data_IF_570492972275
#
_entry.id   IF_570492972275
#
_cell.length_a   1.000
_cell.length_b   1.000
_cell.length_c   1.000
_cell.angle_alpha   90.00
_cell.angle_beta   90.00
_cell.angle_gamma   90.00
#
_symmetry.space_group_name_H-M   'P 1'
#
loop_
_entity.id
_entity.type
_entity.pdbx_description
1 polymer ?
#
# COMPACT_ATOMS: atom_id res chain seq x y z
N UNK A 1 19.63 1.35 -10.38
CA UNK A 1 20.00 0.70 -9.66
C UNK A 1 18.35 0.08 -9.99
N UNK A 2 18.19 -1.84 -10.07
CA UNK A 2 16.62 -2.33 -10.20
C UNK A 2 17.17 -2.68 -7.97
N UNK A 3 15.40 -2.54 -7.73
CA UNK A 3 15.69 -2.82 -6.03
C UNK A 3 14.66 -4.21 -6.39
N UNK A 4 14.33 -4.54 -5.18
CA UNK A 4 13.51 -6.14 -5.69
C UNK A 4 11.92 -5.15 -3.73
N UNK A 5 11.27 -5.77 -3.58
CA UNK A 5 10.14 -5.66 -3.12
C UNK A 5 9.09 -6.84 -2.61
N UNK A 6 8.83 -7.03 -1.77
CA UNK A 6 7.58 -8.22 -0.79
C UNK A 6 6.68 -7.05 -1.24
N UNK A 7 5.46 -7.37 -1.96
CA UNK A 7 4.32 -6.55 -2.35
C UNK A 7 3.12 -7.35 -1.34
N UNK A 8 2.34 -6.75 -0.37
CA UNK A 8 1.27 -7.34 0.55
C UNK A 8 0.18 -6.25 -0.23
N UNK A 9 -0.65 -6.91 -0.58
CA UNK A 9 -2.55 -5.83 -0.50
C UNK A 9 -2.94 -7.27 -1.34
N UNK A 10 -4.78 -6.51 -1.44
CA UNK A 10 -6.00 -7.09 -1.74
C UNK A 10 -6.68 -6.32 -2.55
N UNK A 11 -6.28 -4.86 -3.38
CA UNK A 11 -6.92 -4.58 -3.89
C UNK A 11 -6.23 -4.23 -5.56
N UNK A 12 -7.40 -3.31 -6.50
CA UNK A 12 -7.10 -3.21 -7.48
C UNK A 12 -5.48 -1.95 -7.58
N UNK A 13 -5.98 -1.19 -6.68
CA UNK A 13 -4.70 -0.18 -6.34
C UNK A 13 -3.25 -1.07 -5.95
N UNK A 14 -3.38 -2.08 -5.28
CA UNK A 14 -2.24 -3.03 -5.10
C UNK A 14 -1.33 -3.73 -6.70
N UNK A 15 -2.46 -3.86 -7.78
CA UNK A 15 -1.91 -4.45 -8.78
C UNK A 15 -1.35 -3.15 -9.72
N UNK A 16 -1.52 -2.14 -9.66
CA UNK A 16 -1.69 -0.68 -10.28
C UNK A 16 0.01 0.01 -9.92
N UNK A 17 -0.11 -0.23 -8.63
CA UNK A 17 1.01 0.17 -8.30
C UNK A 17 2.17 -0.71 -8.18
N UNK A 18 2.22 -2.29 -8.47
CA UNK A 18 2.93 -3.07 -8.69
C UNK A 18 3.18 -3.01 -10.02
N UNK A 19 2.50 -2.67 -10.94
CA UNK A 19 2.91 -2.32 -12.67
C UNK A 19 3.65 -1.06 -12.85
N UNK A 20 3.41 0.11 -12.24
CA UNK A 20 4.27 0.71 -12.04
C UNK A 20 5.82 0.52 -11.93
N UNK A 21 6.02 -0.19 -10.38
CA UNK A 21 7.37 -0.78 -10.02
C UNK A 21 8.18 -1.35 -11.03
N UNK A 22 7.45 -2.62 -11.78
CA UNK A 22 7.87 -3.46 -12.23
C UNK A 22 8.45 -2.59 -13.75
N UNK A 23 7.45 -1.65 -14.05
CA UNK A 23 7.75 -0.60 -15.23
C UNK A 23 9.06 0.26 -15.23
N UNK A 24 9.19 0.84 -13.62
CA UNK A 24 10.69 1.72 -13.39
C UNK A 24 11.78 0.34 -13.16
N UNK A 25 11.28 -0.72 -13.73
CA UNK A 25 12.47 -1.53 -13.74
C UNK A 25 13.16 -2.38 -12.87
N UNK A 26 12.37 -1.87 -11.83
CA UNK A 26 12.06 -3.24 -10.42
C UNK A 26 11.91 -4.65 -10.53
N UNK A 27 11.85 -5.15 -8.96
CA UNK A 27 11.54 -6.77 -8.88
C UNK A 27 10.32 -6.98 -8.06
N UNK A 28 9.51 -8.19 -8.01
CA UNK A 28 8.65 -8.14 -6.79
C UNK A 28 9.50 -9.87 -6.27
N UNK A 29 10.03 -10.03 -5.76
CA UNK A 29 9.99 -11.36 -4.83
C UNK A 29 9.19 -11.96 -4.77
N UNK A 30 7.88 -11.46 -4.02
CA UNK A 30 6.53 -12.05 -3.35
C UNK A 30 5.68 -11.47 -3.60
N UNK A 31 4.67 -11.37 -3.81
CA UNK A 31 3.12 -10.90 -3.53
C UNK A 31 2.27 -11.82 -1.91
N UNK A 32 1.73 -11.04 -1.55
CA UNK A 32 1.37 -11.87 0.07
C UNK A 32 -0.24 -11.08 -0.87
N UNK A 33 -1.35 -12.30 -0.59
CA UNK A 33 -2.42 -11.82 -1.14
C UNK A 33 -3.58 -12.87 -1.15
N UNK A 34 -4.76 -12.48 -0.46
CA UNK A 34 -6.20 -13.26 -0.51
C UNK A 34 -6.67 -13.31 -1.80
N UNK A 35 -6.79 -11.93 -2.61
CA UNK A 35 -7.38 -11.50 -4.16
C UNK A 35 -7.42 -12.63 -4.86
N UNK A 36 -8.36 -13.41 -5.19
CA UNK A 36 -7.28 -14.50 -6.70
C UNK A 36 -7.13 -13.71 -8.07
N UNK A 37 -7.73 -12.44 -8.24
CA UNK A 37 -8.02 -11.68 -9.22
C UNK A 37 -5.86 -10.95 -9.23
N UNK A 38 -5.55 -10.64 -8.07
CA UNK A 38 -4.22 -10.73 -8.04
C UNK A 38 -3.47 -11.93 -8.06
N UNK A 39 -3.85 -12.70 -7.29
CA UNK A 39 -3.29 -14.44 -7.25
C UNK A 39 -2.91 -14.49 -8.98
N UNK A 40 -3.95 -14.48 -10.02
CA UNK A 40 -3.67 -15.12 -11.46
C UNK A 40 -2.74 -13.97 -12.09
N UNK A 41 -2.96 -12.58 -11.69
CA UNK A 41 -2.34 -11.75 -12.07
C UNK A 41 -0.50 -11.81 -12.01
N UNK A 42 -0.54 -12.73 -11.06
CA UNK A 42 0.98 -12.73 -10.46
C UNK A 42 1.27 -13.67 -10.56
N UNK A 43 0.63 -14.89 -11.20
CA UNK A 43 0.88 -16.09 -11.50
C UNK A 43 1.30 -15.89 -13.19
N UNK A 44 0.70 -15.03 -14.13
CA UNK A 44 0.68 -14.75 -15.09
C UNK A 44 2.16 -14.28 -15.49
N UNK A 45 2.96 -13.75 -14.25
CA UNK A 45 4.19 -12.57 -14.12
C UNK A 45 5.45 -13.57 -13.65
N UNK A 46 5.02 -14.87 -13.45
CA UNK A 46 5.87 -15.83 -12.65
C UNK A 46 5.95 -15.40 -11.39
N UNK A 47 5.66 -14.36 -10.90
CA UNK A 47 5.56 -13.87 -9.34
C UNK A 47 4.83 -14.83 -8.18
N UNK A 48 5.70 -15.39 -7.35
CA UNK A 48 5.44 -16.57 -6.20
C UNK A 48 4.77 -15.29 -5.57
N UNK A 49 3.37 -16.22 -4.91
CA UNK A 49 1.87 -15.72 -4.36
C UNK A 49 1.96 -16.41 -2.78
N UNK A 50 2.36 -15.61 -1.82
CA UNK A 50 2.47 -16.30 -0.49
C UNK A 50 0.69 -15.71 0.44
N UNK A 51 0.39 -16.96 0.87
CA UNK A 51 -1.06 -16.39 1.78
C UNK A 51 -0.75 -15.55 3.07
N UNK A 52 -1.54 -14.31 3.62
CA UNK A 52 -1.45 -13.34 4.73
C UNK A 52 -1.58 -14.27 5.92
N UNK A 53 -1.45 -14.37 6.80
CA UNK A 53 -1.57 -15.10 8.34
C UNK A 53 -0.74 -15.28 9.14
N UNK A 54 -0.70 -16.22 10.01
CA UNK A 54 0.51 -17.02 11.08
C UNK A 54 1.03 -17.11 10.99
N UNK A 55 2.51 -17.16 11.13
CA UNK A 55 3.55 -17.58 10.21
C UNK A 55 3.98 -16.79 8.79
N UNK A 56 3.62 -15.60 8.53
CA UNK A 56 3.93 -14.93 7.46
C UNK A 56 5.75 -15.08 7.30
N UNK A 57 5.70 -14.55 8.45
CA UNK A 57 7.37 -14.05 8.50
C UNK A 57 8.12 -15.86 7.91
N UNK A 58 7.83 -17.02 8.76
CA UNK A 58 8.52 -17.83 8.23
C UNK A 58 8.54 -18.31 6.31
N UNK A 59 6.76 -18.13 5.66
CA UNK A 59 6.85 -18.58 4.54
C UNK A 59 7.21 -17.14 3.62
N UNK A 60 7.95 -16.09 4.08
CA UNK A 60 8.62 -15.14 3.54
C UNK A 60 10.43 -15.43 3.57
N UNK A 61 10.42 -16.23 4.22
CA UNK A 61 11.96 -16.52 4.47
C UNK A 61 12.78 -16.77 3.37
N UNK A 62 13.64 -16.31 3.38
CA UNK A 62 14.61 -16.40 1.95
C UNK A 62 14.24 -15.56 0.30
N UNK A 63 12.95 -14.82 0.74
CA UNK A 63 12.87 -13.66 -0.17
C UNK A 63 13.69 -12.58 0.22
N UNK A 64 14.20 -12.25 -0.75
CA UNK A 64 15.57 -11.19 -0.80
C UNK A 64 14.25 -9.91 -1.02
N UNK A 65 14.62 -8.63 -0.39
CA UNK A 65 14.04 -7.44 -0.49
C UNK A 65 14.52 -6.52 0.01
N UNK A 66 14.31 -5.36 -1.04
CA UNK A 66 14.77 -3.48 -0.29
C UNK A 66 13.92 -3.12 -0.02
N UNK A 67 12.81 -3.60 0.09
CA UNK A 67 11.07 -2.47 0.41
C UNK A 67 10.68 -3.82 0.53
N UNK A 68 9.40 -3.70 1.83
CA UNK A 68 8.26 -3.86 1.92
C UNK A 68 7.36 -3.15 1.49
N UNK A 69 6.08 -3.19 0.52
CA UNK A 69 5.17 -2.05 0.34
C UNK A 69 3.94 -3.17 0.41
N UNK A 70 2.95 -2.19 1.45
CA UNK A 70 1.96 -2.56 1.82
C UNK A 70 0.70 -1.54 1.31
N UNK A 71 0.06 -2.18 0.33
CA UNK A 71 -0.89 -1.36 -0.64
C UNK A 71 -2.06 -2.00 -0.62
N UNK A 72 -3.11 -1.02 -0.20
CA UNK A 72 -4.28 -1.44 0.36
C UNK A 72 -4.61 -3.09 0.65
N UNK A 73 -3.85 -3.13 2.04
CA UNK A 73 -3.91 -4.07 2.84
C UNK A 73 -4.28 -3.47 4.38
N UNK A 74 -5.42 -4.27 4.93
CA UNK A 74 -5.99 -3.72 5.86
C UNK A 74 -5.63 -4.67 7.19
N UNK A 75 -4.15 -5.80 6.98
CA UNK A 75 -3.54 -6.59 8.16
C UNK A 75 -2.50 -5.81 8.93
N UNK A 76 -2.59 -6.13 10.53
CA UNK A 76 -1.29 -5.27 11.19
C UNK A 76 -0.16 -6.00 10.61
N UNK A 77 0.72 -5.76 10.05
CA UNK A 77 2.13 -6.48 10.19
C UNK A 77 3.10 -6.82 11.24
N UNK A 78 2.94 -8.18 11.49
CA UNK A 78 3.78 -8.14 12.93
C UNK A 78 5.31 -7.95 12.55
N UNK A 79 6.36 -7.96 13.85
CA UNK A 79 7.95 -7.00 13.67
C UNK A 79 8.49 -8.05 13.04
N UNK A 80 8.56 -9.15 12.87
CA UNK A 80 8.96 -10.28 12.29
C UNK A 80 8.94 -9.61 10.78
N UNK A 81 8.04 -9.49 10.22
CA UNK A 81 7.43 -9.57 8.75
C UNK A 81 8.63 -8.08 8.44
N UNK A 82 8.01 -7.34 9.25
CA UNK A 82 8.96 -5.91 9.09
C UNK A 82 10.23 -5.90 9.47
N UNK A 83 10.76 -6.84 10.22
CA UNK A 83 12.42 -7.22 9.40
C UNK A 83 12.63 -7.66 8.37
N UNK A 84 12.64 -8.21 7.48
CA UNK A 84 12.58 -9.35 6.14
C UNK A 84 13.07 -7.91 5.19
N UNK A 85 12.72 -6.99 4.83
CA UNK A 85 13.42 -5.84 3.49
C UNK A 85 14.56 -4.89 4.53
N UNK A 86 15.83 -4.70 3.69
CA UNK A 86 16.75 -4.61 3.92
C UNK A 86 16.84 -3.06 4.36
N UNK A 87 15.82 -1.90 3.54
CA UNK A 87 15.31 -0.66 3.81
C UNK A 87 14.32 -0.46 4.40
N UNK A 88 13.39 -0.89 4.80
CA UNK A 88 11.93 -0.79 5.51
C UNK A 88 10.95 -1.21 4.98
N UNK A 89 9.83 -0.93 5.41
CA UNK A 89 8.35 -1.04 4.90
C UNK A 89 7.43 0.16 4.76
N UNK A 90 7.08 0.56 3.49
CA UNK A 90 6.14 1.70 2.92
C UNK A 90 5.08 1.12 3.28
N UNK A 91 3.59 2.16 3.62
CA UNK A 91 2.28 1.75 3.63
C UNK A 91 1.51 2.87 3.00
N UNK A 92 0.77 2.71 2.19
CA UNK A 92 -0.43 3.29 1.87
C UNK A 92 -1.65 3.37 2.51
N UNK A 93 -1.90 4.46 3.34
CA UNK A 93 -3.15 4.85 3.70
C UNK A 93 -3.54 5.55 3.04
N UNK A 94 -5.05 5.62 3.13
CA UNK A 94 -6.52 6.25 2.27
C UNK A 94 -7.02 7.69 3.20
N UNK A 95 -5.69 8.50 3.90
CA UNK A 95 -5.87 9.15 4.94
C UNK A 95 -4.81 10.34 5.05
N UNK A 96 -5.15 11.54 5.10
CA UNK A 96 -3.77 12.86 5.11
C UNK A 96 -3.74 12.44 6.79
N UNK A 97 -2.53 11.82 7.18
CA UNK A 97 -2.02 11.46 8.45
C UNK A 97 -1.43 13.45 8.98
N UNK A 98 -1.38 13.22 10.04
CA UNK A 98 -1.90 12.43 11.48
C UNK A 98 -3.77 12.55 11.25
N UNK A 99 -4.15 13.45 10.98
CA UNK A 99 -5.79 13.15 10.87
C UNK A 99 -6.30 11.86 9.78
N UNK A 100 -7.60 11.43 10.78
CA UNK A 100 -8.01 10.03 9.90
C UNK A 100 -6.79 9.07 9.96
N UNK A 101 -6.07 8.63 10.87
CA UNK A 101 -5.31 7.43 11.32
C UNK A 101 -6.38 6.05 11.61
N UNK A 102 -6.67 4.98 11.14
CA UNK A 102 -7.00 4.05 11.54
C UNK A 102 -7.90 3.87 10.00
N UNK A 103 -9.09 2.82 10.34
CA UNK A 103 -9.44 2.53 8.95
C UNK A 103 -10.76 3.43 8.75
N UNK A 104 -11.44 3.20 7.54
CA UNK A 104 -12.28 3.64 6.68
C UNK A 104 -12.48 5.22 6.58
N UNK A 105 -10.81 5.94 6.68
CA UNK A 105 -10.22 7.37 6.76
C UNK A 105 -11.19 8.25 5.05
N UNK A 106 -11.86 7.72 4.54
CA UNK A 106 -12.89 8.47 3.47
C UNK A 106 -14.12 8.66 3.46
N UNK A 107 -14.60 7.16 4.55
CA UNK A 107 -15.82 7.51 5.01
C UNK A 107 -16.04 8.84 6.32
N UNK A 108 -15.25 8.24 7.10
CA UNK A 108 -15.08 9.71 8.46
C UNK A 108 -14.75 10.85 7.75
N UNK A 109 -14.22 10.97 6.96
CA UNK A 109 -14.32 12.32 6.12
C UNK A 109 -15.28 13.21 5.54
N UNK A 110 -16.09 11.87 5.10
CA UNK A 110 -17.35 12.15 4.35
C UNK A 110 -18.82 12.67 5.30
N UNK A 111 -18.69 12.30 6.41
CA UNK A 111 -19.37 12.48 8.06
C UNK A 111 -19.30 13.45 8.58
N UNK A 112 -18.10 13.74 8.60
CA UNK A 112 -17.50 15.18 9.05
C UNK A 112 -17.51 16.64 8.48
N UNK A 113 -18.22 16.31 7.07
CA UNK A 113 -18.34 17.28 6.28
C UNK A 113 -16.84 17.94 5.87
N UNK A 114 -15.93 17.29 5.71
CA UNK A 114 -14.27 18.02 5.49
C UNK A 114 -14.42 18.44 3.42
N UNK A 115 -13.99 19.61 3.83
CA UNK A 115 -13.85 19.96 1.81
C UNK A 115 -13.30 19.22 1.25
N UNK A 116 -12.00 18.47 2.10
CA UNK A 116 -11.00 18.36 1.21
C UNK A 116 -10.59 16.87 2.18
N UNK A 117 -9.82 15.67 1.17
CA UNK A 117 -9.40 14.42 1.93
C UNK A 117 -7.64 14.59 1.37
N UNK A 118 -7.23 13.11 1.37
CA UNK A 118 -6.09 13.50 0.61
C UNK A 118 -5.29 11.70 1.51
N UNK A 119 -4.36 11.21 0.80
CA UNK A 119 -3.69 9.96 0.99
C UNK A 119 -2.46 10.01 1.49
N UNK A 120 -1.38 9.21 2.16
CA UNK A 120 -0.46 9.14 2.76
C UNK A 120 0.02 8.28 2.22
N UNK A 121 1.48 8.02 1.83
CA UNK A 121 2.60 7.02 1.42
C UNK A 121 3.50 7.56 2.87
N UNK A 122 3.48 6.75 3.94
CA UNK A 122 4.80 6.60 5.01
C UNK A 122 5.11 5.53 5.45
N UNK A 123 6.42 5.21 6.38
CA UNK A 123 7.16 4.04 6.85
C UNK A 123 6.35 3.26 8.10
N UNK A 124 6.10 1.84 7.91
CA UNK A 124 5.75 1.87 9.01
C UNK A 124 6.24 1.59 10.30
N UNK A 125 5.66 1.75 11.14
CA UNK A 125 6.28 1.64 12.62
C UNK A 125 5.79 1.26 13.69
N UNK A 126 5.84 0.91 14.66
CA UNK A 126 5.39 -0.08 15.63
C UNK A 126 3.85 0.28 15.94
N UNK A 127 3.38 1.51 15.75
CA UNK A 127 1.85 1.79 15.63
C UNK A 127 1.10 1.63 14.58
N UNK A 128 0.08 1.32 14.30
CA UNK A 128 -1.13 1.85 13.24
C UNK A 128 -0.66 3.43 12.79
N UNK A 129 -0.40 3.72 11.41
CA UNK A 129 -0.41 4.83 10.94
C UNK A 129 0.72 5.64 11.83
N UNK A 130 1.74 5.48 12.35
CA UNK A 130 2.56 6.16 13.12
C UNK A 130 3.95 6.74 12.59
N UNK A 131 4.12 5.79 11.45
CA UNK A 131 5.64 6.05 10.84
C UNK A 131 5.92 7.76 10.39
N UNK A 132 6.85 7.67 9.78
CA UNK A 132 7.07 8.98 9.62
C UNK A 132 6.44 9.42 7.51
N UNK A 133 5.97 10.17 7.44
CA UNK A 133 5.60 10.72 6.33
C UNK A 133 6.09 10.87 5.15
N UNK A 134 6.44 9.89 4.13
CA UNK A 134 6.92 10.29 2.89
C UNK A 134 6.98 10.90 2.05
N UNK A 135 4.91 10.97 1.95
CA UNK A 135 4.06 11.87 0.87
C UNK A 135 2.96 11.85 0.91
N UNK A 136 2.05 12.96 0.98
CA UNK A 136 0.91 13.22 1.00
C UNK A 136 0.42 13.85 -0.44
N UNK A 137 -0.78 13.29 -1.00
CA UNK A 137 -1.58 13.89 -2.20
C UNK A 137 -3.11 14.32 -1.83
N UNK A 138 -3.58 15.10 -1.84
CA UNK A 138 -4.80 15.83 -1.78
C UNK A 138 -5.44 15.76 -2.62
N UNK A 139 -7.04 16.08 -2.62
CA UNK A 139 -8.14 16.08 -3.10
C UNK A 139 -9.01 16.68 -2.79
N UNK A 140 -10.31 17.20 -3.58
CA UNK A 140 -11.62 17.68 -2.96
C UNK A 140 -12.53 17.08 -2.39
N UNK A 141 -13.68 17.32 -1.89
CA UNK A 141 -14.56 16.41 -1.68
C UNK A 141 -15.48 17.60 -2.16
N UNK A 142 -16.51 16.64 -2.86
CA UNK A 142 -17.71 17.63 -3.70
C UNK A 142 -18.83 17.34 -2.79
N UNK A 143 -20.43 18.03 -3.11
CA UNK A 143 -21.60 17.87 -2.32
C UNK A 143 -21.87 16.10 -2.84
N UNK A 144 -21.68 16.09 -4.05
CA UNK A 144 -21.72 14.47 -4.68
C UNK A 144 -21.19 13.35 -4.33
N UNK A 145 -19.87 13.91 -3.61
CA UNK A 145 -19.02 12.55 -3.52
C UNK A 145 -19.83 11.72 -2.11
N UNK A 146 -19.61 9.94 -3.05
CA UNK A 146 -19.84 9.03 -1.56
C UNK A 146 -18.55 8.57 -1.13
N UNK A 147 -18.90 7.87 0.08
CA UNK A 147 -17.66 6.86 0.87
C UNK A 147 -17.00 6.36 -0.87
N UNK A 148 -17.81 5.82 -1.53
CA UNK A 148 -16.75 4.97 -2.96
C UNK A 148 -16.21 5.87 -3.91
N UNK A 149 -16.62 7.10 -4.29
CA UNK A 149 -16.16 7.90 -4.89
C UNK A 149 -14.82 8.60 -3.98
N UNK A 150 -15.27 8.89 -2.85
CA UNK A 150 -13.70 9.08 -2.69
C UNK A 150 -12.72 8.07 -2.31
N UNK A 151 -12.93 6.77 -2.02
CA UNK A 151 -11.95 5.29 -2.39
C UNK A 151 -11.26 5.51 -3.89
N UNK A 152 -12.52 5.81 -4.57
CA UNK A 152 -11.49 6.24 -6.37
C UNK A 152 -10.83 7.62 -6.14
N UNK A 153 -10.70 8.37 -5.76
CA UNK A 153 -10.09 9.64 -5.88
C UNK A 153 -8.76 9.29 -4.85
N UNK A 154 -8.81 8.67 -3.93
CA UNK A 154 -7.62 8.32 -2.81
C UNK A 154 -6.75 7.51 -3.87
N UNK A 155 -7.63 5.91 -4.65
CA UNK A 155 -6.79 5.31 -5.25
C UNK A 155 -6.16 6.00 -6.50
N UNK A 156 -6.65 6.83 -6.76
CA UNK A 156 -5.96 7.82 -8.24
C UNK A 156 -5.13 8.71 -8.11
N UNK A 157 -5.35 9.40 -6.54
CA UNK A 157 -4.20 10.27 -6.01
C UNK A 157 -2.97 9.37 -5.39
N UNK A 158 -3.51 8.13 -4.98
CA UNK A 158 -1.83 7.55 -4.24
C UNK A 158 -1.05 6.82 -5.76
N UNK A 159 -2.17 6.05 -7.14
CA UNK A 159 -1.57 5.96 -8.11
C UNK A 159 -0.65 7.15 -8.58
N UNK A 160 -1.37 7.79 -9.25
CA UNK A 160 -0.26 9.05 -9.37
C UNK A 160 0.74 9.77 -8.93
N UNK A 161 0.80 9.58 -7.48
CA UNK A 161 1.74 10.25 -6.20
C UNK A 161 2.38 8.97 -6.04
N UNK A 162 2.36 7.61 -6.73
CA UNK A 162 3.56 6.58 -6.83
C UNK A 162 4.68 6.67 -7.31
N UNK A 163 4.86 7.25 -8.33
CA UNK A 163 5.90 7.83 -9.71
C UNK A 163 6.76 9.01 -8.53
N UNK A 164 5.93 9.63 -7.71
CA UNK A 164 6.57 10.51 -6.94
C UNK A 164 7.33 9.71 -5.71
N UNK A 165 7.03 9.01 -5.26
CA UNK A 165 7.30 8.34 -4.16
C UNK A 165 8.70 7.03 -4.71
N UNK A 166 8.69 6.68 -6.41
CA UNK A 166 9.66 5.75 -6.70
C UNK A 166 10.69 7.05 -6.63
N UNK A 167 10.96 8.11 -7.33
CA UNK A 167 11.87 9.09 -7.07
C UNK A 167 12.80 9.14 -6.32
N UNK A 168 12.41 8.78 -4.37
CA UNK A 168 13.10 9.38 -3.70
C UNK A 168 13.47 7.77 -3.02
#
# INVERSE_FOLDING_TARGET
>A
MSLSAILIGNASLTQTCAEKWLAAGHSISRLVTHNAALEAWAASRDIPVVKAGQGLAARLSGAKADWLLSIANLDLLPEDVLALPARGAINFHDGPLPRYAGLNAPVWARLNGEPRHGITWHFIASGPDTGDIILQAGFDITPQDTALTLNTKAYEAAYSSFDTLLER
#
